data_IF_834412968683
#
_entry.id   IF_834412968683
#
_cell.length_a   1.000
_cell.length_b   1.000
_cell.length_c   1.000
_cell.angle_alpha   90.00
_cell.angle_beta   90.00
_cell.angle_gamma   90.00
#
_symmetry.space_group_name_H-M   'P 1'
#
loop_
_entity.id
_entity.type
_entity.pdbx_description
1 polymer ?
#
# COMPACT_ATOMS: atom_id res chain seq x y z
N UNK A 1 25.64 53.41 -8.83
CA UNK A 1 24.15 53.24 -9.24
C UNK A 1 23.81 51.74 -8.37
N UNK A 2 23.86 52.02 -7.26
CA UNK A 2 22.70 53.36 -6.02
C UNK A 2 21.44 53.55 -6.62
N UNK A 3 20.46 52.99 -5.55
CA UNK A 3 19.10 53.45 -5.43
C UNK A 3 18.09 52.41 -5.29
N UNK A 4 17.62 52.01 -4.11
CA UNK A 4 16.76 52.31 -3.38
C UNK A 4 15.16 52.23 -4.04
N UNK A 5 14.88 51.18 -3.43
CA UNK A 5 13.83 50.91 -1.99
C UNK A 5 12.47 51.33 -2.86
N UNK A 6 10.88 50.29 -2.85
CA UNK A 6 10.10 50.05 -2.11
C UNK A 6 8.80 51.12 -2.72
N UNK A 7 7.88 51.33 -1.73
CA UNK A 7 6.75 49.26 -2.11
C UNK A 7 5.03 49.52 -2.04
N UNK A 8 4.06 49.07 -2.26
CA UNK A 8 2.92 48.67 -1.57
C UNK A 8 2.19 49.63 -2.60
N UNK A 9 0.84 49.45 -3.15
CA UNK A 9 -0.27 49.15 -2.97
C UNK A 9 -1.51 48.24 -2.32
N UNK A 10 -2.01 48.47 -1.01
CA UNK A 10 -3.06 47.93 -0.11
C UNK A 10 -4.25 48.80 -0.88
N UNK A 11 -5.07 48.12 -1.27
CA UNK A 11 -6.71 48.65 -0.89
C UNK A 11 -7.81 47.39 -1.34
N UNK A 12 -8.73 47.01 -0.20
CA UNK A 12 -9.80 46.04 -0.24
C UNK A 12 -10.85 47.09 -0.32
N UNK A 13 -12.56 46.14 -0.49
CA UNK A 13 -13.06 45.61 -0.32
C UNK A 13 -14.61 46.05 -1.20
N UNK A 14 -15.12 45.33 -2.28
CA UNK A 14 -16.75 45.62 -2.07
C UNK A 14 -17.08 44.00 -2.75
N UNK A 15 -18.11 43.38 -1.43
CA UNK A 15 -19.43 43.70 -1.13
C UNK A 15 -20.42 43.30 -2.36
N UNK A 16 -20.79 42.34 -2.27
CA UNK A 16 -22.04 41.89 -2.22
C UNK A 16 -23.07 41.28 -3.25
N UNK A 17 -23.47 40.37 -3.63
CA UNK A 17 -24.65 40.34 -3.74
C UNK A 17 -25.35 38.51 -3.48
N UNK A 18 -26.53 38.73 -2.51
CA UNK A 18 -27.42 37.29 -2.25
C UNK A 18 -28.20 37.16 -3.53
N UNK A 19 -28.95 36.05 -3.74
CA UNK A 19 -30.04 35.56 -4.49
C UNK A 19 -30.00 33.75 -4.25
N UNK A 20 -31.08 33.50 -3.03
CA UNK A 20 -31.65 31.86 -3.33
C UNK A 20 -32.85 32.03 -4.07
N UNK A 21 -33.06 31.07 -4.88
CA UNK A 21 -34.89 30.74 -4.69
C UNK A 21 -35.21 29.67 -4.97
N UNK A 22 -35.72 29.02 -3.66
CA UNK A 22 -36.78 28.34 -3.49
C UNK A 22 -37.53 27.04 -4.31
N UNK A 23 -37.59 25.86 -3.69
CA UNK A 23 -38.56 24.99 -3.30
C UNK A 23 -39.29 24.54 -5.15
N UNK A 24 -38.85 23.85 -5.88
CA UNK A 24 -40.62 23.21 -6.18
C UNK A 24 -40.26 21.28 -6.11
N UNK A 25 -41.07 20.87 -5.76
CA UNK A 25 -41.30 19.30 -5.91
C UNK A 25 -41.32 19.45 -7.40
N UNK A 26 -40.43 17.94 -8.04
CA UNK A 26 -41.24 16.62 -8.74
C UNK A 26 -40.56 15.67 -8.37
N UNK A 27 -41.53 14.79 -8.03
CA UNK A 27 -41.23 13.21 -8.27
C UNK A 27 -41.11 12.43 -9.74
N UNK A 28 -40.04 12.32 -10.12
CA UNK A 28 -39.61 11.30 -11.11
C UNK A 28 -38.95 10.29 -11.10
N UNK A 29 -39.71 9.26 -11.04
CA UNK A 29 -39.13 7.83 -11.05
C UNK A 29 -38.84 7.57 -12.69
N UNK A 30 -37.37 7.17 -12.92
CA UNK A 30 -37.13 6.69 -13.78
C UNK A 30 -36.07 5.13 -13.61
N UNK A 31 -36.67 3.74 -13.67
CA UNK A 31 -36.28 3.34 -14.34
C UNK A 31 -34.25 2.74 -14.56
N UNK A 32 -34.09 1.62 -13.27
CA UNK A 32 -32.97 0.83 -13.49
C UNK A 32 -33.39 -0.79 -14.09
N UNK A 33 -32.49 -0.73 -15.52
CA UNK A 33 -32.39 -1.58 -16.25
C UNK A 33 -31.49 -2.77 -15.52
N UNK A 34 -32.47 -3.82 -15.25
CA UNK A 34 -31.55 -5.13 -14.95
C UNK A 34 -31.27 -5.92 -16.25
N UNK A 35 -30.55 -6.84 -16.42
CA UNK A 35 -30.19 -7.13 -17.75
C UNK A 35 -30.63 -8.63 -17.14
N UNK A 36 -31.39 -9.30 -17.58
CA UNK A 36 -32.05 -10.93 -17.98
C UNK A 36 -30.62 -11.97 -17.70
N UNK A 37 -31.27 -13.20 -16.81
CA UNK A 37 -30.49 -14.24 -16.82
C UNK A 37 -31.65 -15.31 -16.78
N UNK A 38 -31.62 -16.03 -17.91
CA UNK A 38 -33.04 -16.87 -18.15
C UNK A 38 -32.35 -18.17 -16.82
N UNK A 39 -34.01 -18.87 -15.84
CA UNK A 39 -33.99 -19.83 -15.23
C UNK A 39 -35.47 -20.33 -15.78
N UNK A 40 -35.23 -21.62 -16.16
CA UNK A 40 -36.34 -22.26 -16.82
C UNK A 40 -37.51 -22.48 -15.93
N UNK A 41 -38.59 -22.25 -16.80
CA UNK A 41 -40.00 -22.61 -16.05
C UNK A 41 -40.16 -24.06 -15.88
N UNK A 42 -40.98 -24.59 -14.43
CA UNK A 42 -41.41 -25.72 -14.62
C UNK A 42 -43.21 -25.27 -14.99
N UNK A 43 -43.72 -26.51 -15.70
CA UNK A 43 -45.05 -26.59 -15.80
C UNK A 43 -45.96 -26.98 -14.63
N UNK A 44 -47.08 -27.17 -14.34
CA UNK A 44 -47.73 -27.13 -12.77
C UNK A 44 -47.98 -28.73 -13.61
N UNK A 45 -47.91 -29.71 -12.48
CA UNK A 45 -48.62 -30.84 -12.59
C UNK A 45 -50.08 -30.72 -11.65
N UNK A 46 -51.03 -31.10 -12.33
CA UNK A 46 -52.40 -31.35 -12.06
C UNK A 46 -52.56 -32.63 -10.81
N UNK A 47 -52.96 -32.39 -9.72
CA UNK A 47 -53.60 -33.12 -9.01
C UNK A 47 -54.55 -32.99 -8.05
N UNK A 48 -55.75 -33.88 -8.86
CA UNK A 48 -57.31 -33.73 -8.44
C UNK A 48 -57.78 -32.95 -7.37
N UNK A 49 -59.37 -32.61 -7.49
CA UNK A 49 -59.97 -31.81 -6.35
C UNK A 49 -60.24 -33.32 -5.58
N UNK A 50 -60.57 -32.84 -4.24
CA UNK A 50 -61.53 -33.48 -3.36
C UNK A 50 -62.34 -32.03 -2.58
N UNK A 51 -63.87 -32.43 -2.96
CA UNK A 51 -64.61 -31.50 -2.29
C UNK A 51 -64.23 -31.18 -0.67
N UNK A 52 -64.71 -30.35 0.21
CA UNK A 52 -65.71 -30.03 0.92
C UNK A 52 -66.69 -28.95 1.24
N UNK A 53 -67.43 -28.75 1.21
CA UNK A 53 -68.74 -27.91 1.72
C UNK A 53 -68.11 -28.21 3.13
N UNK A 54 -68.68 -27.12 4.01
CA UNK A 54 -69.16 -27.17 5.32
C UNK A 54 -67.70 -27.16 6.22
N UNK A 55 -67.54 -25.62 6.53
CA UNK A 55 -67.21 -25.29 7.72
C UNK A 55 -66.37 -23.99 8.06
N UNK A 56 -67.12 -22.99 8.23
CA UNK A 56 -66.54 -21.71 7.77
C UNK A 56 -65.60 -20.82 9.42
N UNK A 57 -64.76 -21.82 10.01
CA UNK A 57 -64.12 -21.29 11.55
C UNK A 57 -62.88 -21.77 11.26
N UNK A 58 -62.27 -22.73 10.44
CA UNK A 58 -61.18 -23.05 10.83
C UNK A 58 -60.19 -23.08 10.37
N UNK A 59 -60.60 -22.80 8.74
CA UNK A 59 -59.30 -22.26 7.56
C UNK A 59 -58.74 -20.73 7.85
N UNK A 60 -59.81 -20.06 8.36
CA UNK A 60 -58.94 -18.19 8.61
C UNK A 60 -57.52 -18.60 9.83
N UNK A 61 -57.59 -19.31 10.54
CA UNK A 61 -56.38 -19.40 11.64
C UNK A 61 -55.48 -20.05 10.29
N UNK A 62 -54.91 -21.17 9.59
CA UNK A 62 -54.17 -21.41 8.85
C UNK A 62 -53.89 -20.39 7.53
N UNK A 63 -54.53 -19.75 7.18
CA UNK A 63 -54.30 -18.57 6.09
C UNK A 63 -53.76 -17.62 7.15
N UNK A 64 -53.73 -16.75 8.38
CA UNK A 64 -53.09 -16.40 9.42
C UNK A 64 -51.79 -16.72 9.14
N UNK A 65 -51.30 -18.31 10.19
CA UNK A 65 -50.24 -18.64 10.36
C UNK A 65 -49.12 -18.56 8.96
N UNK A 66 -49.90 -18.58 7.53
CA UNK A 66 -49.11 -18.80 6.34
C UNK A 66 -48.44 -17.43 6.16
N UNK A 67 -49.87 -16.48 6.46
CA UNK A 67 -49.22 -14.64 6.31
C UNK A 67 -48.32 -14.12 7.13
N UNK A 68 -48.25 -14.64 8.54
CA UNK A 68 -47.04 -14.53 9.33
C UNK A 68 -46.21 -14.84 9.15
N UNK A 69 -46.03 -16.17 8.96
CA UNK A 69 -44.61 -16.82 8.30
C UNK A 69 -44.09 -16.00 7.03
N UNK A 70 -44.12 -15.79 6.16
CA UNK A 70 -44.27 -15.14 4.71
C UNK A 70 -43.64 -13.59 5.30
N UNK A 71 -44.25 -13.13 6.49
CA UNK A 71 -43.82 -11.85 7.13
C UNK A 71 -42.39 -11.92 7.67
N UNK A 72 -42.50 -12.56 8.69
CA UNK A 72 -41.13 -13.26 8.76
C UNK A 72 -39.88 -13.24 8.42
N UNK A 73 -40.40 -14.47 7.36
CA UNK A 73 -39.43 -14.66 5.97
C UNK A 73 -38.60 -13.10 5.65
N UNK A 74 -39.81 -12.43 5.01
CA UNK A 74 -39.19 -11.20 4.47
C UNK A 74 -38.54 -10.24 5.73
N UNK A 75 -38.80 -10.30 6.61
CA UNK A 75 -38.36 -9.38 7.53
C UNK A 75 -36.71 -10.01 7.69
N UNK A 76 -36.40 -11.57 7.62
CA UNK A 76 -35.63 -12.07 7.53
C UNK A 76 -34.42 -11.68 6.97
N UNK A 77 -35.19 -11.50 5.88
CA UNK A 77 -33.93 -11.15 4.67
C UNK A 77 -33.70 -9.80 4.66
N UNK A 78 -34.49 -8.94 4.73
CA UNK A 78 -34.23 -7.78 5.47
C UNK A 78 -33.23 -7.11 6.50
N UNK A 79 -33.20 -8.32 7.49
CA UNK A 79 -32.44 -8.00 8.45
C UNK A 79 -30.86 -8.82 8.34
N UNK A 80 -30.76 -9.57 7.41
CA UNK A 80 -29.46 -10.04 7.46
C UNK A 80 -28.54 -9.47 6.95
N UNK A 81 -27.46 -9.46 7.62
CA UNK A 81 -25.94 -8.46 7.67
C UNK A 81 -25.83 -8.52 6.41
N UNK A 82 -25.41 -7.09 5.51
CA UNK A 82 -25.37 -7.20 3.86
C UNK A 82 -24.05 -7.93 3.97
N UNK A 83 -23.90 -8.65 3.12
CA UNK A 83 -22.33 -9.63 2.82
C UNK A 83 -21.59 -8.32 2.64
N UNK A 84 -20.47 -8.23 4.19
CA UNK A 84 -19.51 -7.41 4.49
C UNK A 84 -18.42 -7.44 2.84
N UNK A 85 -18.57 -6.34 2.22
CA UNK A 85 -17.09 -6.76 1.00
C UNK A 85 -16.39 -7.21 1.57
N UNK A 86 -15.83 -8.11 0.78
CA UNK A 86 -14.94 -9.13 0.54
C UNK A 86 -13.84 -8.53 0.15
N UNK A 87 -12.87 -8.49 0.87
CA UNK A 87 -11.43 -7.46 0.11
C UNK A 87 -10.71 -8.51 -0.72
N UNK A 88 -11.51 -8.27 -2.06
CA UNK A 88 -10.86 -8.86 -3.72
C UNK A 88 -10.30 -8.20 -3.93
N UNK A 89 -8.73 -7.85 -3.47
CA UNK A 89 -7.78 -7.04 -3.75
C UNK A 89 -7.27 -6.88 -5.20
N UNK A 90 -7.20 -8.23 -5.28
CA UNK A 90 -6.63 -8.48 -6.50
C UNK A 90 -7.73 -8.45 -8.27
N UNK A 91 -8.90 -8.68 -7.60
CA UNK A 91 -9.37 -9.05 -8.91
C UNK A 91 -10.24 -7.58 -8.65
N UNK A 92 -10.17 -6.40 -7.70
CA UNK A 92 -10.31 -4.79 -7.84
C UNK A 92 -9.71 -4.65 -8.67
N UNK A 93 -8.58 -4.63 -8.70
CA UNK A 93 -7.31 -4.50 -9.56
C UNK A 93 -7.57 -4.49 -10.94
N UNK A 94 -7.94 -6.14 -11.30
CA UNK A 94 -8.08 -6.55 -12.60
C UNK A 94 -9.22 -5.98 -13.42
N UNK A 95 -10.31 -5.55 -12.37
CA UNK A 95 -11.63 -5.44 -12.88
C UNK A 95 -11.55 -3.32 -13.61
N UNK A 96 -10.88 -2.88 -12.52
CA UNK A 96 -11.23 -1.65 -12.37
C UNK A 96 -10.46 -0.98 -13.42
N UNK A 97 -9.40 -1.55 -14.66
CA UNK A 97 -8.84 -0.97 -15.45
C UNK A 97 -7.55 -0.27 -15.31
N UNK A 98 -7.12 0.03 -16.51
CA UNK A 98 -5.50 0.53 -16.00
C UNK A 98 -5.90 2.34 -15.20
N UNK A 99 -5.10 2.92 -14.22
CA UNK A 99 -5.56 4.01 -13.73
C UNK A 99 -4.83 5.09 -15.01
N UNK A 100 -6.08 6.01 -15.73
CA UNK A 100 -5.66 6.68 -16.71
C UNK A 100 -4.81 8.02 -15.86
N UNK A 101 -5.56 8.61 -14.66
CA UNK A 101 -5.02 9.56 -14.17
C UNK A 101 -3.93 9.18 -12.58
N UNK A 102 -4.13 7.87 -12.19
CA UNK A 102 -3.45 8.46 -10.86
C UNK A 102 -2.40 7.39 -11.16
N UNK A 103 -1.86 6.75 -12.13
CA UNK A 103 -0.81 5.99 -12.39
C UNK A 103 -0.04 4.95 -11.34
N UNK A 104 -0.95 4.64 -10.18
CA UNK A 104 -0.78 3.95 -9.05
C UNK A 104 -1.83 3.40 -8.78
N UNK A 105 -2.21 2.33 -8.53
CA UNK A 105 -3.35 1.50 -7.79
C UNK A 105 -2.30 1.19 -6.59
N UNK A 106 -2.75 1.33 -5.21
CA UNK A 106 -2.68 1.39 -4.13
C UNK A 106 -3.39 0.85 -3.29
N UNK A 107 -3.34 -0.71 -2.90
CA UNK A 107 -4.56 -1.74 -2.78
C UNK A 107 -4.07 -2.15 -1.36
N UNK A 108 -2.57 -1.77 -0.97
CA UNK A 108 -2.56 -2.22 0.12
C UNK A 108 -2.25 -0.88 1.01
N UNK A 109 -2.78 0.11 0.75
CA UNK A 109 -3.04 1.27 1.45
C UNK A 109 -1.04 1.70 1.95
N UNK A 110 -0.42 1.45 1.30
CA UNK A 110 1.01 1.65 1.92
C UNK A 110 1.66 2.65 1.29
N UNK A 111 1.25 3.27 0.59
CA UNK A 111 1.69 4.50 0.15
C UNK A 111 1.03 6.00 0.29
N UNK A 112 1.40 6.82 0.56
CA UNK A 112 1.59 8.40 1.66
C UNK A 112 1.15 8.93 -0.02
N UNK A 113 0.13 9.61 0.09
CA UNK A 113 -0.59 10.88 -0.86
C UNK A 113 0.56 12.00 -1.33
N UNK A 114 1.65 11.58 -0.88
CA UNK A 114 2.54 12.81 -1.40
C UNK A 114 3.38 11.86 -2.24
N UNK A 115 3.81 10.98 -1.96
CA UNK A 115 4.25 9.61 -3.03
C UNK A 115 3.39 9.12 -4.24
N UNK A 116 2.27 9.47 -3.83
CA UNK A 116 1.12 8.81 -5.19
C UNK A 116 1.81 10.27 -5.82
N UNK A 117 1.37 11.24 -5.63
CA UNK A 117 1.36 12.21 -6.42
C UNK A 117 2.85 12.61 -7.20
N UNK A 118 3.80 12.31 -6.13
CA UNK A 118 5.23 12.69 -6.84
C UNK A 118 5.72 11.34 -7.93
N UNK A 119 5.24 10.00 -7.79
CA UNK A 119 5.49 9.08 -8.47
C UNK A 119 4.32 9.55 -9.90
N UNK A 120 3.08 9.79 -9.64
CA UNK A 120 2.09 10.36 -10.70
C UNK A 120 2.94 11.77 -11.60
N UNK A 121 3.69 12.59 -11.27
CA UNK A 121 4.57 12.89 -11.85
C UNK A 121 5.29 12.99 -12.60
N UNK A 122 6.59 11.83 -12.12
CA UNK A 122 7.28 11.35 -12.88
C UNK A 122 7.45 10.14 -14.20
N UNK A 123 5.89 9.73 -13.59
CA UNK A 123 5.21 8.90 -15.07
C UNK A 123 4.73 9.45 -15.74
N UNK A 124 3.96 10.48 -15.72
CA UNK A 124 3.21 11.79 -16.57
C UNK A 124 4.27 12.44 -17.38
N UNK A 125 5.86 12.58 -16.67
CA UNK A 125 6.91 13.24 -17.60
C UNK A 125 7.47 11.98 -18.58
N UNK A 126 7.51 10.73 -18.14
CA UNK A 126 8.16 9.81 -18.99
C UNK A 126 6.69 9.66 -20.31
N UNK A 127 5.66 9.61 -20.26
CA UNK A 127 4.59 9.07 -20.96
C UNK A 127 4.85 10.75 -21.85
N UNK A 128 5.26 11.87 -21.68
CA UNK A 128 5.03 12.69 -22.14
C UNK A 128 6.30 12.93 -23.02
N UNK A 129 7.34 12.46 -22.57
CA UNK A 129 8.79 12.07 -23.28
C UNK A 129 8.76 11.25 -24.52
N UNK A 130 8.72 9.86 -24.05
CA UNK A 130 9.15 8.68 -24.63
C UNK A 130 8.02 7.99 -25.36
N UNK A 131 6.64 8.33 -24.45
CA UNK A 131 5.48 7.51 -25.04
C UNK A 131 5.01 6.27 -24.00
N UNK A 132 6.35 6.14 -23.59
CA UNK A 132 6.41 4.71 -22.84
C UNK A 132 5.29 5.06 -21.29
N UNK A 133 4.28 3.92 -20.99
CA UNK A 133 3.62 4.10 -19.78
C UNK A 133 3.56 3.51 -18.73
N UNK A 134 4.05 3.99 -17.50
CA UNK A 134 4.52 3.04 -16.33
C UNK A 134 3.34 3.20 -15.44
N UNK A 135 2.82 1.52 -14.70
CA UNK A 135 1.68 1.62 -13.84
C UNK A 135 2.45 0.78 -12.86
N UNK A 136 2.13 1.69 -11.04
CA UNK A 136 2.50 0.90 -9.68
C UNK A 136 1.23 0.56 -9.00
N UNK A 137 1.55 -0.82 -9.14
CA UNK A 137 0.48 -1.71 -8.44
C UNK A 137 0.92 -1.94 -6.92
N UNK A 138 0.06 -1.94 -5.71
CA UNK A 138 0.83 -2.44 -4.21
C UNK A 138 -0.28 -3.25 -4.04
N UNK A 139 -0.24 -4.46 -3.77
CA UNK A 139 -1.26 -5.61 -3.49
C UNK A 139 -0.74 -6.16 -2.10
N UNK A 140 -1.85 -5.78 -0.84
CA UNK A 140 -1.18 -6.61 0.31
C UNK A 140 -1.02 -7.94 0.52
N UNK A 141 -1.06 -9.03 -0.50
CA UNK A 141 -1.30 -10.54 -0.65
C UNK A 141 -1.69 -11.32 -2.04
N UNK A 142 -1.14 -12.08 -2.20
CA UNK A 142 -1.90 -12.43 -3.26
C UNK A 142 -2.43 -13.36 -2.70
N UNK A 143 -3.86 -14.13 -3.28
CA UNK A 143 -4.95 -15.05 -2.65
C UNK A 143 -4.56 -15.95 -3.93
N UNK A 144 -4.23 -15.66 -4.62
CA UNK A 144 -3.84 -16.44 -6.13
C UNK A 144 -2.31 -17.25 -5.94
N UNK A 145 -2.25 -18.72 -6.25
CA UNK A 145 -1.41 -19.30 -6.26
C UNK A 145 0.03 -18.96 -7.28
N UNK A 146 -0.57 -17.66 -7.84
CA UNK A 146 0.55 -17.07 -8.70
C UNK A 146 0.99 -16.30 -8.04
N UNK A 147 2.84 -16.21 -8.48
CA UNK A 147 3.55 -15.49 -7.66
C UNK A 147 3.37 -13.58 -8.40
N UNK A 148 3.91 -12.96 -8.10
CA UNK A 148 4.04 -11.26 -8.42
C UNK A 148 4.28 -11.31 -9.52
N UNK A 149 5.38 -12.14 -10.72
CA UNK A 149 5.23 -12.27 -12.48
C UNK A 149 3.99 -12.18 -12.90
N UNK A 150 3.83 -13.66 -12.90
CA UNK A 150 2.44 -14.27 -13.12
C UNK A 150 0.87 -12.79 -12.74
N UNK A 151 0.94 -12.61 -11.81
CA UNK A 151 0.01 -11.61 -11.50
C UNK A 151 0.06 -10.38 -12.42
N UNK A 152 1.70 -9.62 -12.93
CA UNK A 152 1.60 -8.62 -13.37
C UNK A 152 1.59 -9.11 -14.83
N UNK A 153 1.98 -10.16 -14.89
CA UNK A 153 1.36 -10.51 -16.96
C UNK A 153 -0.06 -10.57 -16.65
N UNK A 154 -0.57 -11.26 -15.97
CA UNK A 154 -2.26 -10.93 -16.16
C UNK A 154 -3.05 -9.52 -16.17
N UNK A 155 -2.68 -9.06 -15.20
CA UNK A 155 -2.84 -7.22 -15.15
C UNK A 155 -2.37 -7.25 -16.57
N UNK A 156 -1.17 -6.71 -17.37
CA UNK A 156 -1.29 -6.56 -18.24
C UNK A 156 -2.04 -7.05 -19.54
N UNK A 157 -2.22 -8.29 -19.66
CA UNK A 157 -2.83 -8.73 -20.57
C UNK A 157 -4.42 -8.65 -20.38
N UNK A 158 -4.76 -7.99 -18.98
CA UNK A 158 -6.00 -7.76 -18.74
C UNK A 158 -6.80 -5.77 -19.42
N UNK A 159 -5.41 -5.57 -18.68
CA UNK A 159 -5.43 -3.88 -19.09
C UNK A 159 -5.58 -3.39 -20.65
N UNK A 160 -4.44 -4.49 -21.21
CA UNK A 160 -4.03 -4.32 -22.92
C UNK A 160 -4.20 -5.37 -23.40
N UNK A 161 -5.04 -5.65 -23.66
CA UNK A 161 -5.32 -6.96 -24.59
C UNK A 161 -5.10 -7.09 -26.11
N UNK A 162 -4.16 -5.81 -26.66
CA UNK A 162 -3.78 -5.89 -27.44
C UNK A 162 -2.66 -5.71 -27.47
N UNK A 163 -1.29 -6.24 -28.76
CA UNK A 163 0.03 -5.92 -28.66
C UNK A 163 0.29 -4.39 -28.77
N UNK A 164 -0.27 -3.72 -29.56
CA UNK A 164 0.66 -2.81 -30.09
C UNK A 164 0.18 -1.76 -28.88
N UNK A 165 -1.10 -2.11 -28.25
CA UNK A 165 -1.46 -0.92 -26.57
C UNK A 165 -0.47 -1.31 -25.61
N UNK A 166 0.12 -2.23 -25.92
CA UNK A 166 0.61 -3.11 -24.34
C UNK A 166 2.17 -3.16 -24.79
N UNK A 167 2.78 -2.46 -25.96
CA UNK A 167 4.02 -2.60 -26.19
C UNK A 167 5.17 -1.95 -25.56
N UNK A 168 4.49 -0.78 -25.54
CA UNK A 168 4.78 0.83 -24.38
C UNK A 168 4.33 0.84 -23.30
N UNK A 169 4.10 -0.04 -22.22
CA UNK A 169 3.18 -0.25 -21.10
C UNK A 169 4.58 -1.08 -20.31
N UNK A 170 4.43 -0.50 -19.49
CA UNK A 170 4.90 -1.28 -17.89
C UNK A 170 4.05 -1.50 -16.77
N UNK A 171 4.03 -2.62 -16.16
CA UNK A 171 3.49 -2.50 -14.93
C UNK A 171 4.77 -3.13 -13.57
N UNK A 172 4.64 -2.11 -12.47
CA UNK A 172 4.97 -2.97 -11.30
C UNK A 172 4.68 -3.32 -10.25
N UNK A 173 4.33 -4.39 -10.10
CA UNK A 173 3.75 -4.98 -9.20
C UNK A 173 4.34 -4.91 -7.90
N UNK A 174 4.22 -4.58 -6.70
CA UNK A 174 4.97 -4.79 -5.25
C UNK A 174 3.40 -5.65 -4.08
N UNK A 175 4.17 -7.05 -3.77
CA UNK A 175 3.40 -7.38 -2.96
C UNK A 175 3.94 -7.43 -1.41
N UNK A 176 3.29 -6.70 -0.72
CA UNK A 176 3.60 -6.24 0.55
C UNK A 176 3.73 -7.15 1.78
N UNK A 177 3.28 -8.41 1.46
CA UNK A 177 3.42 -9.24 2.21
C UNK A 177 4.40 -9.84 2.28
N UNK A 178 4.98 -10.63 0.98
CA UNK A 178 5.71 -11.09 0.57
C UNK A 178 7.20 -10.66 0.46
N UNK A 179 7.14 -9.21 0.56
CA UNK A 179 8.10 -8.14 0.42
C UNK A 179 8.50 -8.39 -0.95
N UNK A 180 7.98 -8.95 -2.41
CA UNK A 180 8.12 -9.64 -3.61
C UNK A 180 7.98 -8.26 -4.30
N UNK A 181 8.66 -7.67 -4.96
CA UNK A 181 8.39 -7.07 -6.31
C UNK A 181 8.44 -7.99 -7.60
N UNK A 182 7.90 -7.44 -9.09
CA UNK A 182 7.83 -7.97 -10.38
C UNK A 182 7.97 -6.65 -11.18
N UNK A 183 8.44 -6.60 -11.82
CA UNK A 183 8.28 -5.58 -13.67
C UNK A 183 7.97 -6.19 -14.63
N UNK A 184 6.57 -6.41 -15.28
CA UNK A 184 6.78 -6.86 -16.76
C UNK A 184 6.12 -5.58 -17.40
N UNK A 185 6.27 -5.90 -19.25
CA UNK A 185 5.85 -4.64 -19.70
C UNK A 185 5.78 -5.42 -20.98
N UNK A 186 5.80 -3.96 -22.19
CA UNK A 186 5.59 -4.96 -23.23
C UNK A 186 7.18 -4.75 -24.25
N UNK A 187 7.50 -5.61 -24.95
CA UNK A 187 8.71 -5.55 -26.06
C UNK A 187 9.37 -4.30 -25.86
N UNK A 188 8.68 -3.02 -26.10
CA UNK A 188 9.21 -1.71 -26.69
C UNK A 188 9.57 -1.25 -24.84
N UNK A 189 8.76 -1.43 -23.78
CA UNK A 189 8.91 -1.30 -22.25
C UNK A 189 10.18 -1.86 -22.18
N UNK A 190 10.65 -2.93 -22.31
CA UNK A 190 11.56 -3.77 -21.94
C UNK A 190 12.92 -3.23 -22.29
N UNK A 191 13.16 -3.10 -24.05
CA UNK A 191 13.98 -2.56 -24.97
C UNK A 191 14.62 -1.29 -24.48
N UNK A 192 13.85 -0.64 -24.06
CA UNK A 192 13.95 1.12 -23.48
C UNK A 192 14.38 0.65 -21.96
N UNK A 193 14.15 0.07 -21.40
CA UNK A 193 14.99 -0.34 -19.73
C UNK A 193 16.02 -0.61 -19.99
N UNK A 194 16.16 -2.00 -20.75
CA UNK A 194 17.27 -3.02 -20.60
C UNK A 194 16.85 -4.39 -19.24
N UNK A 195 17.48 -5.47 -19.79
CA UNK A 195 17.00 -6.62 -19.13
C UNK A 195 17.80 -6.22 -17.50
N UNK A 196 18.91 -6.11 -17.46
CA UNK A 196 19.93 -5.67 -16.27
C UNK A 196 19.70 -4.95 -15.49
N UNK A 197 18.80 -3.67 -15.89
CA UNK A 197 18.30 -2.89 -15.09
C UNK A 197 16.86 -3.33 -14.42
N UNK A 198 16.05 -4.01 -15.31
CA UNK A 198 14.81 -4.44 -14.71
C UNK A 198 15.23 -5.74 -13.65
N UNK A 199 16.29 -6.52 -13.74
CA UNK A 199 16.63 -7.46 -13.00
C UNK A 199 17.08 -6.96 -11.74
N UNK A 200 17.97 -6.31 -11.96
CA UNK A 200 18.56 -5.35 -10.77
C UNK A 200 17.45 -4.68 -9.76
N UNK A 201 16.55 -4.49 -10.48
CA UNK A 201 15.28 -3.55 -9.71
C UNK A 201 14.71 -4.39 -9.01
N UNK A 202 14.20 -5.35 -9.99
CA UNK A 202 13.62 -7.07 -8.70
C UNK A 202 13.89 -6.99 -7.49
N UNK A 203 15.80 -7.31 -8.53
CA UNK A 203 16.17 -7.90 -6.68
C UNK A 203 16.77 -7.44 -6.28
N UNK A 204 17.04 -6.11 -6.07
CA UNK A 204 17.78 -5.46 -5.41
C UNK A 204 17.39 -4.03 -4.71
N UNK A 205 16.40 -3.39 -5.47
CA UNK A 205 15.59 -2.42 -4.52
C UNK A 205 14.21 -2.54 -4.23
N UNK A 206 12.93 -3.19 -4.92
CA UNK A 206 12.31 -3.48 -4.16
C UNK A 206 11.66 -4.21 -3.14
N UNK A 207 12.78 -5.44 -2.87
CA UNK A 207 12.70 -6.50 -1.80
C UNK A 207 13.28 -6.01 -0.47
N UNK A 208 14.62 -5.16 -0.97
CA UNK A 208 15.45 -4.68 0.18
C UNK A 208 14.68 -3.50 1.01
N UNK A 209 13.52 -2.24 0.41
CA UNK A 209 13.03 -1.64 0.82
C UNK A 209 11.88 -2.09 1.48
N UNK A 210 11.36 -3.05 0.89
CA UNK A 210 9.85 -3.33 1.60
C UNK A 210 10.30 -4.60 2.69
N UNK A 211 11.84 -4.65 2.90
CA UNK A 211 12.28 -5.21 4.15
C UNK A 211 12.05 -4.53 5.01
N UNK A 212 11.99 -3.38 5.07
CA UNK A 212 12.50 -2.03 5.71
C UNK A 212 11.40 -1.10 5.81
N UNK A 213 10.46 -1.55 5.97
CA UNK A 213 9.26 -1.27 5.71
C UNK A 213 8.82 0.14 4.99
N UNK A 214 9.85 0.50 4.02
CA UNK A 214 9.88 1.88 3.57
C UNK A 214 9.19 1.77 2.05
N UNK A 215 7.74 1.34 1.80
CA UNK A 215 7.37 1.09 0.73
C UNK A 215 7.39 2.38 -0.17
N UNK A 216 7.08 3.72 0.34
CA UNK A 216 7.40 4.71 -0.11
C UNK A 216 8.61 5.33 -1.00
N UNK A 217 9.79 4.85 -0.41
CA UNK A 217 11.21 4.60 -0.82
C UNK A 217 10.88 3.98 -1.80
N UNK A 218 10.42 2.61 -1.98
CA UNK A 218 10.84 1.53 -2.67
C UNK A 218 9.97 1.73 -3.99
N UNK A 219 8.96 2.25 -3.56
CA UNK A 219 8.21 2.55 -5.28
C UNK A 219 9.08 3.74 -6.00
N UNK A 220 9.15 4.94 -4.96
CA UNK A 220 9.66 6.40 -5.74
C UNK A 220 11.56 6.18 -6.21
N UNK A 221 12.09 5.05 -5.83
CA UNK A 221 13.27 4.84 -5.81
C UNK A 221 13.20 4.03 -7.17
N UNK A 222 12.54 3.21 -7.41
CA UNK A 222 12.41 2.25 -8.70
C UNK A 222 11.41 3.62 -9.80
N UNK A 223 10.58 3.93 -9.65
CA UNK A 223 10.22 4.38 -10.49
C UNK A 223 11.27 5.55 -11.00
N UNK A 224 12.43 6.47 -10.03
CA UNK A 224 13.83 7.08 -10.88
C UNK A 224 14.66 6.45 -11.28
N UNK A 225 14.86 5.17 -10.95
CA UNK A 225 15.57 4.05 -11.24
C UNK A 225 14.81 3.92 -12.78
N UNK A 226 14.22 3.19 -12.90
CA UNK A 226 13.21 3.31 -14.40
C UNK A 226 13.41 4.98 -14.98
N UNK A 227 13.10 5.57 -14.63
CA UNK A 227 12.31 6.74 -15.27
C UNK A 227 14.37 7.46 -16.14
N UNK A 228 15.25 7.23 -15.32
CA UNK A 228 16.50 7.16 -15.78
C UNK A 228 17.72 6.21 -16.78
N UNK A 229 16.67 5.08 -16.75
CA UNK A 229 17.56 3.98 -17.57
C UNK A 229 16.49 4.25 -19.04
N UNK A 230 14.93 4.99 -18.75
CA UNK A 230 14.55 5.20 -19.95
C UNK A 230 15.09 6.35 -20.84
N UNK A 231 15.71 7.52 -19.82
CA UNK A 231 16.44 8.48 -20.15
C UNK A 231 17.97 8.33 -20.70
N UNK A 232 18.75 6.76 -20.67
CA UNK A 232 19.70 6.69 -20.83
C UNK A 232 20.76 7.84 -19.68
N UNK A 233 20.24 8.01 -18.52
CA UNK A 233 21.21 8.27 -18.01
C UNK A 233 21.72 7.40 -16.81
N UNK A 234 23.04 7.59 -16.44
CA UNK A 234 23.56 6.46 -15.62
C UNK A 234 22.72 6.13 -14.34
N UNK A 235 22.54 4.95 -14.67
CA UNK A 235 21.73 4.22 -13.46
C UNK A 235 22.03 4.90 -11.79
N UNK A 236 21.04 5.56 -11.17
CA UNK A 236 21.68 5.82 -9.42
C UNK A 236 21.40 4.83 -8.92
N UNK A 237 21.78 3.57 -9.26
CA UNK A 237 21.76 2.71 -8.16
C UNK A 237 21.12 2.23 -7.49
N UNK A 238 20.92 0.56 -7.01
CA UNK A 238 20.07 0.32 -5.91
C UNK A 238 20.38 0.68 -4.30
N UNK A 239 19.32 0.63 -3.77
CA UNK A 239 19.64 1.37 -2.47
C UNK A 239 21.16 0.75 -1.69
N UNK A 240 21.70 0.71 -1.16
CA UNK A 240 22.59 0.09 -0.36
C UNK A 240 22.23 -0.87 0.43
N UNK A 241 22.80 -1.72 0.71
CA UNK A 241 22.69 -2.83 2.26
C UNK A 241 23.15 -1.96 3.21
N UNK A 242 22.33 -0.99 3.79
CA UNK A 242 22.11 -0.89 5.06
C UNK A 242 22.05 -2.65 6.00
N UNK A 243 22.96 -3.00 5.88
CA UNK A 243 23.53 -3.86 7.45
C UNK A 243 23.13 -3.24 8.20
N UNK A 244 22.04 -3.19 8.83
CA UNK A 244 21.30 -3.00 9.86
C UNK A 244 22.27 -3.80 10.94
N UNK A 245 23.46 -4.56 10.89
CA UNK A 245 24.23 -4.44 11.84
C UNK A 245 23.41 -3.86 13.39
N UNK A 246 23.09 -4.84 13.74
CA UNK A 246 22.18 -4.96 14.81
C UNK A 246 23.02 -4.50 15.99
N UNK A 247 23.66 -3.04 16.44
CA UNK A 247 24.80 -2.44 16.93
C UNK A 247 24.00 -2.69 17.95
N UNK A 248 24.47 -3.98 18.55
CA UNK A 248 24.54 -4.63 19.77
C UNK A 248 24.95 -3.18 20.97
N UNK A 249 23.82 -2.84 21.69
CA UNK A 249 24.29 -1.34 22.92
C UNK A 249 25.38 -2.61 23.64
N UNK A 250 26.02 -3.05 23.43
CA UNK A 250 27.23 -3.56 24.47
C UNK A 250 28.45 -3.28 24.11
N UNK A 251 29.30 -2.25 24.69
CA UNK A 251 30.34 -1.86 24.26
C UNK A 251 31.32 -2.99 23.88
N UNK A 252 31.77 -2.78 22.84
CA UNK A 252 33.36 -3.33 22.15
C UNK A 252 34.09 -4.04 22.99
N UNK A 253 34.38 -5.09 23.12
CA UNK A 253 35.92 -5.62 24.05
C UNK A 253 36.81 -4.42 23.98
N UNK A 254 37.15 -4.08 23.25
CA UNK A 254 38.18 -2.72 23.24
C UNK A 254 37.90 -1.58 24.27
N UNK A 255 36.42 -1.42 23.67
CA UNK A 255 36.57 -0.06 25.21
C UNK A 255 36.39 -0.75 26.49
N UNK A 256 35.87 -1.79 26.71
CA UNK A 256 35.72 -2.68 28.22
C UNK A 256 37.20 -2.59 28.90
N UNK A 257 37.97 -3.19 27.92
CA UNK A 257 39.45 -3.52 28.61
C UNK A 257 40.09 -1.79 28.74
N UNK A 258 39.95 -0.76 27.76
CA UNK A 258 40.34 0.33 27.88
C UNK A 258 39.53 1.20 29.47
N UNK A 259 38.94 0.88 30.13
CA UNK A 259 38.41 1.37 31.27
C UNK A 259 38.77 -0.18 32.79
N UNK A 260 39.07 -0.95 32.34
CA UNK A 260 39.89 -2.26 33.57
C UNK A 260 41.04 -1.97 33.61
N UNK A 261 41.84 -0.84 32.08
CA UNK A 261 43.01 -0.66 32.61
C UNK A 261 43.41 0.62 33.59
N UNK A 262 42.39 1.34 33.24
CA UNK A 262 42.37 2.35 34.42
C UNK A 262 42.07 2.15 35.99
N UNK A 263 40.89 1.43 36.20
CA UNK A 263 40.61 0.85 37.56
C UNK A 263 41.86 -0.17 37.91
N UNK A 264 42.78 -1.11 37.49
CA UNK A 264 43.30 -2.11 37.68
C UNK A 264 44.54 -1.13 38.20
N UNK A 265 44.75 0.30 37.50
CA UNK A 265 45.87 1.31 37.64
C UNK A 265 45.88 2.17 38.76
N UNK A 266 44.79 2.42 39.51
CA UNK A 266 44.01 2.99 40.39
C UNK A 266 44.41 2.23 41.75
N UNK A 267 43.44 1.11 41.61
CA UNK A 267 43.54 0.31 42.65
C UNK A 267 44.86 -0.87 43.37
N UNK A 268 46.12 -0.63 41.80
CA UNK A 268 47.08 -1.23 42.42
C UNK A 268 48.02 0.01 43.19
N UNK A 269 47.75 1.26 42.64
CA UNK A 269 48.27 2.30 43.28
C UNK A 269 48.18 2.53 44.54
N UNK A 270 46.68 2.16 45.36
CA UNK A 270 46.32 2.09 46.71
C UNK A 270 46.71 1.30 47.44
N UNK A 271 47.21 0.60 46.83
CA UNK A 271 47.43 -1.00 47.23
C UNK A 271 48.87 -1.02 47.90
N UNK A 272 49.86 -0.78 46.85
CA UNK A 272 51.09 -0.31 47.46
C UNK A 272 51.55 1.20 48.34
N UNK A 273 50.32 2.22 48.38
CA UNK A 273 50.61 3.05 49.66
C UNK A 273 50.20 2.54 50.70
N UNK A 274 48.76 1.85 50.94
CA UNK A 274 48.24 1.16 51.71
C UNK A 274 49.23 0.30 52.55
N UNK A 275 50.58 -0.45 52.26
CA UNK A 275 51.75 -1.12 52.31
C UNK A 275 52.79 -0.43 52.84
N UNK A 276 52.80 0.38 52.30
CA UNK A 276 54.56 1.01 51.90
C UNK A 276 54.12 2.46 53.53
N UNK A 277 53.09 3.07 53.59
CA UNK A 277 53.01 4.16 54.08
C UNK A 277 52.97 3.67 56.13
N UNK A 278 52.33 2.43 56.02
CA UNK A 278 52.27 2.10 57.36
C UNK A 278 53.67 1.38 57.80
N UNK A 279 54.07 0.99 57.06
CA UNK A 279 55.71 0.38 57.49
C UNK A 279 56.15 1.72 57.45
N UNK A 280 56.86 3.04 56.47
CA UNK A 280 57.25 3.52 56.69
C UNK A 280 57.29 4.16 57.94
N UNK A 281 56.22 4.96 58.30
CA UNK A 281 55.77 5.08 59.76
C UNK A 281 55.93 4.45 60.74
N UNK A 282 56.01 3.17 60.84
CA UNK A 282 56.51 2.00 61.59
C UNK A 282 57.91 2.39 61.80
N UNK A 283 58.46 2.57 60.69
CA UNK A 283 60.06 2.28 60.92
C UNK A 283 60.56 3.72 61.22
N UNK A 284 60.37 4.90 60.80
CA UNK A 284 60.53 6.14 61.36
C UNK A 284 59.62 6.18 63.09
N UNK A 285 58.88 5.94 63.46
CA UNK A 285 58.86 5.76 64.80
C UNK A 285 60.14 4.94 65.75
N UNK A 286 60.25 3.76 64.91
CA UNK A 286 61.64 2.98 65.62
C UNK A 286 62.67 4.03 65.26
N UNK A 287 63.28 4.53 64.36
CA UNK A 287 64.51 4.90 64.11
C UNK A 287 64.90 6.34 64.80
N UNK A 288 63.48 6.82 65.74
CA UNK A 288 63.52 8.29 66.45
C UNK A 288 63.69 7.51 67.98
N UNK A 289 64.44 6.76 67.80
CA UNK A 289 64.57 6.08 69.33
C UNK A 289 66.42 6.24 69.42
#
# INVERSE_FOLDING_TARGET
>A
METLLSPSTLFTPLRGSKKKPSLVSASASSSRSLVSCAFRKPQPLAGAAASHGGDGARNWISFLHHGLAAAALSLAISLAPAPAPAVASEFDVLNDGPPVDSYVVDDAGVLSRVTKSDVKRLARDLEARKNIRLNFITVRKLTSKADAFEYADQVLEKWYPTIEEGSNKGVVVLVTSQKEGAITGGPEFVKAVGDQILDATVSENLPVLATDEKYNEAIFSTAKRLAAAIDGLPDPGGPSFKDNKRESNFKTKEETESKRGQFTLVVGGLLVIAFVVPMAQYYAYISKK
#
